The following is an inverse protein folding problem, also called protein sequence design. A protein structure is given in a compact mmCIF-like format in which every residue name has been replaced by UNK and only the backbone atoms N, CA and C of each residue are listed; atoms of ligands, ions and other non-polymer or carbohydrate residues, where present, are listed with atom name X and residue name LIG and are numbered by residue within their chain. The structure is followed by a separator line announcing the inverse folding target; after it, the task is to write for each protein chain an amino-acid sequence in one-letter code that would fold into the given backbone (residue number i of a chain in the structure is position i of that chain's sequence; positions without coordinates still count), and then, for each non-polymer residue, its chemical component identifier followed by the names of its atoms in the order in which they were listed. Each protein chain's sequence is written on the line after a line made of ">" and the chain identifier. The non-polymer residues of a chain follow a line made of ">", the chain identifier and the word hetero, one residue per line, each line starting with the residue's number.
data_IF_715657517541
#
_entry.id   IF_715657517541
#
_cell.length_a   1.000
_cell.length_b   1.000
_cell.length_c   1.000
_cell.angle_alpha   90.00
_cell.angle_beta   90.00
_cell.angle_gamma   90.00
#
_symmetry.space_group_name_H-M   'P 1'
#
loop_
_entity.id
_entity.type
_entity.pdbx_description
1 polymer ?
#
# COMPACT_ATOMS: atom_id res chain seq x y z
N UNK A 1 -54.31 -10.16 32.16
CA UNK A 1 -53.61 -11.81 31.98
C UNK A 1 -53.19 -11.58 30.84
N UNK A 2 -51.93 -12.18 31.28
CA UNK A 2 -50.35 -12.85 30.57
C UNK A 2 -49.88 -11.79 29.43
N UNK A 3 -48.67 -11.17 29.77
CA UNK A 3 -47.65 -11.31 29.32
C UNK A 3 -47.25 -11.90 28.67
N UNK A 4 -46.59 -12.08 27.15
CA UNK A 4 -45.62 -13.52 26.50
C UNK A 4 -44.57 -12.31 25.50
N UNK A 5 -43.58 -12.64 26.02
CA UNK A 5 -42.24 -12.06 25.13
C UNK A 5 -41.45 -13.36 24.49
N UNK A 6 -41.82 -13.63 23.30
CA UNK A 6 -40.37 -14.63 23.17
C UNK A 6 -39.14 -14.50 22.04
N UNK A 7 -38.38 -13.17 22.98
CA UNK A 7 -36.92 -13.45 21.78
C UNK A 7 -36.05 -12.98 23.43
N UNK A 8 -36.13 -15.02 23.70
CA UNK A 8 -35.25 -15.27 24.41
C UNK A 8 -33.39 -15.55 23.28
N UNK A 9 -32.50 -14.45 23.14
CA UNK A 9 -31.38 -14.68 22.52
C UNK A 9 -31.09 -15.99 22.59
N UNK A 10 -31.10 -17.13 22.16
CA UNK A 10 -30.10 -18.23 22.14
C UNK A 10 -28.44 -17.98 22.73
N UNK A 11 -28.69 -18.47 24.22
CA UNK A 11 -27.19 -18.09 24.58
C UNK A 11 -26.30 -18.95 23.76
N UNK A 12 -25.35 -18.44 22.72
CA UNK A 12 -24.67 -18.86 22.47
C UNK A 12 -23.69 -19.82 23.37
N UNK A 13 -23.42 -20.94 22.84
CA UNK A 13 -23.14 -22.01 23.63
C UNK A 13 -21.37 -21.46 23.50
N UNK A 14 -21.02 -21.23 25.11
CA UNK A 14 -19.54 -20.42 25.06
C UNK A 14 -18.93 -22.09 25.93
N UNK A 15 -17.48 -21.99 25.41
CA UNK A 15 -16.92 -22.86 25.77
C UNK A 15 -15.33 -22.12 26.53
N UNK A 16 -14.75 -23.34 27.58
CA UNK A 16 -13.37 -22.97 27.86
C UNK A 16 -12.26 -22.89 27.30
N UNK A 17 -11.73 -21.75 26.85
CA UNK A 17 -10.79 -21.93 25.58
C UNK A 17 -9.29 -21.66 26.84
N UNK A 18 -7.94 -22.74 26.60
CA UNK A 18 -6.76 -22.58 27.14
C UNK A 18 -5.92 -22.02 25.87
N UNK A 19 -6.20 -21.92 24.74
CA UNK A 19 -4.76 -21.63 23.84
C UNK A 19 -3.65 -20.58 24.72
N UNK A 20 -2.31 -20.99 23.82
CA UNK A 20 -1.16 -20.25 24.32
C UNK A 20 -1.57 -18.58 23.88
N UNK A 21 -1.77 -18.36 22.61
CA UNK A 21 -2.14 -17.43 21.60
C UNK A 21 -2.68 -16.02 22.38
N UNK A 22 -4.04 -16.78 23.47
CA UNK A 22 -4.81 -15.62 23.46
C UNK A 22 -5.22 -15.93 24.87
N UNK A 23 -4.98 -17.30 25.64
CA UNK A 23 -5.99 -17.62 26.63
C UNK A 23 -5.26 -17.96 28.42
N UNK A 24 -4.09 -18.17 27.46
CA UNK A 24 -3.46 -18.87 28.53
C UNK A 24 -2.20 -18.12 29.13
N UNK A 25 -1.66 -17.62 30.25
CA UNK A 25 -0.52 -16.70 30.11
C UNK A 25 0.98 -17.39 30.57
N UNK A 26 1.85 -16.93 29.97
CA UNK A 26 3.37 -17.54 29.97
C UNK A 26 3.91 -17.13 31.28
N UNK A 27 4.27 -18.10 31.93
CA UNK A 27 5.08 -17.76 33.52
C UNK A 27 6.37 -17.86 33.03
N UNK A 28 7.22 -16.86 33.39
CA UNK A 28 8.52 -16.91 32.76
C UNK A 28 9.36 -17.34 34.21
N UNK A 29 8.69 -17.82 35.44
CA UNK A 29 9.32 -18.65 36.25
C UNK A 29 9.33 -20.19 36.58
N UNK A 30 8.53 -20.56 35.48
CA UNK A 30 7.94 -22.22 35.58
C UNK A 30 8.31 -22.56 34.04
N UNK A 31 8.34 -21.67 33.25
CA UNK A 31 8.07 -21.69 31.64
C UNK A 31 7.44 -22.61 31.18
N UNK A 32 6.16 -22.08 31.58
CA UNK A 32 5.05 -22.83 31.51
C UNK A 32 3.60 -21.71 30.95
N UNK A 33 2.45 -22.35 30.36
CA UNK A 33 1.49 -21.36 29.82
C UNK A 33 0.64 -21.66 31.03
N UNK A 34 0.18 -20.65 31.87
CA UNK A 34 -0.35 -21.13 32.95
C UNK A 34 -1.88 -20.20 33.06
N UNK A 35 -2.52 -21.08 33.90
CA UNK A 35 -4.52 -20.46 33.84
C UNK A 35 -4.98 -21.24 33.55
N UNK A 36 -6.85 -20.91 33.90
CA UNK A 36 -7.82 -21.16 33.81
C UNK A 36 -8.31 -21.46 32.53
N UNK A 37 -8.10 -20.43 31.41
CA UNK A 37 -8.68 -20.26 30.36
C UNK A 37 -9.60 -19.25 30.47
N UNK A 38 -9.99 -18.96 29.19
CA UNK A 38 -11.21 -17.87 29.00
C UNK A 38 -12.54 -18.29 28.34
N UNK A 39 -13.70 -18.22 28.82
CA UNK A 39 -14.86 -18.86 28.55
C UNK A 39 -15.29 -17.59 26.77
N UNK A 40 -15.25 -18.29 25.73
CA UNK A 40 -15.08 -17.93 24.60
C UNK A 40 -16.17 -18.65 24.04
N UNK A 41 -16.69 -18.36 22.89
CA UNK A 41 -17.58 -19.00 21.51
C UNK A 41 -16.87 -20.13 20.92
N UNK A 42 -17.65 -21.11 20.63
CA UNK A 42 -17.11 -22.15 19.55
C UNK A 42 -15.80 -21.69 18.36
N UNK A 43 -16.60 -20.86 17.31
CA UNK A 43 -16.06 -20.06 16.44
C UNK A 43 -14.83 -19.55 17.27
N UNK A 44 -14.84 -19.00 17.92
CA UNK A 44 -13.55 -17.98 18.82
C UNK A 44 -12.52 -18.87 18.93
N UNK A 45 -13.09 -20.01 19.99
CA UNK A 45 -12.50 -20.94 19.86
C UNK A 45 -11.52 -21.68 19.05
N UNK A 46 -11.94 -22.29 17.95
CA UNK A 46 -11.72 -22.75 16.60
C UNK A 46 -10.54 -21.76 16.07
N UNK A 47 -11.16 -20.08 15.64
CA UNK A 47 -10.00 -19.49 15.80
C UNK A 47 -8.93 -19.46 16.25
N UNK A 48 -8.40 -19.22 17.86
CA UNK A 48 -7.69 -19.12 18.55
C UNK A 48 -6.57 -20.83 18.17
N UNK A 49 -7.37 -21.85 17.61
CA UNK A 49 -6.75 -23.21 17.57
C UNK A 49 -5.76 -22.92 16.04
N UNK A 50 -6.45 -22.16 15.45
CA UNK A 50 -5.46 -21.76 14.03
C UNK A 50 -4.54 -20.97 14.69
N UNK A 51 -4.87 -19.95 15.08
CA UNK A 51 -3.24 -19.45 15.46
C UNK A 51 -2.38 -20.15 16.40
N UNK A 52 -2.92 -20.58 17.10
CA UNK A 52 -1.80 -21.69 18.42
C UNK A 52 -1.10 -22.73 17.31
N UNK A 53 -1.93 -23.16 15.91
CA UNK A 53 -1.18 -24.16 14.99
C UNK A 53 -0.22 -23.53 13.84
N UNK A 54 -0.51 -22.00 13.83
CA UNK A 54 0.77 -21.20 13.16
C UNK A 54 2.15 -20.97 13.73
N UNK A 55 1.84 -20.69 15.18
CA UNK A 55 2.67 -20.63 16.07
C UNK A 55 3.45 -21.45 16.68
N UNK A 56 2.77 -22.62 16.36
CA UNK A 56 3.64 -24.48 16.69
C UNK A 56 4.40 -24.34 15.31
N UNK A 57 3.91 -24.14 14.62
CA UNK A 57 4.61 -24.52 13.31
C UNK A 57 5.72 -23.68 12.62
N UNK A 58 5.79 -22.36 13.59
CA UNK A 58 6.85 -21.25 13.31
C UNK A 58 7.33 -21.91 14.52
N UNK A 59 7.19 -22.04 15.37
CA UNK A 59 8.67 -22.71 16.46
C UNK A 59 8.77 -23.97 15.89
N UNK A 60 8.56 -25.11 15.74
CA UNK A 60 8.75 -26.30 14.78
C UNK A 60 9.84 -25.96 13.64
N UNK A 61 9.76 -25.13 12.68
CA UNK A 61 10.71 -24.55 11.81
C UNK A 61 11.99 -23.97 12.34
N UNK A 62 11.52 -22.93 13.35
CA UNK A 62 13.02 -23.12 14.37
C UNK A 62 13.58 -24.27 14.86
N UNK A 63 12.79 -25.09 15.34
CA UNK A 63 13.59 -26.40 15.97
C UNK A 63 13.95 -26.86 15.14
N UNK A 64 13.30 -27.76 14.13
CA UNK A 64 14.53 -28.59 13.18
C UNK A 64 15.61 -28.29 12.67
N UNK A 65 16.26 -27.30 12.72
CA UNK A 65 17.97 -27.10 12.66
C UNK A 65 18.71 -27.64 13.77
N UNK A 66 17.83 -28.39 14.65
CA UNK A 66 19.01 -29.10 15.71
C UNK A 66 18.90 -30.76 15.84
N UNK A 67 18.80 -31.26 14.67
CA UNK A 67 19.73 -32.68 15.10
C UNK A 67 20.46 -33.41 13.94
N UNK A 68 21.72 -33.37 13.93
CA UNK A 68 22.63 -34.52 13.57
C UNK A 68 22.66 -34.60 11.74
N UNK A 69 24.17 -33.89 11.17
CA UNK A 69 25.17 -34.34 10.50
C UNK A 69 26.46 -34.26 11.07
N UNK A 70 27.09 -35.50 11.07
CA UNK A 70 28.44 -35.03 11.78
C UNK A 70 29.21 -34.42 10.71
N UNK A 71 30.38 -33.38 11.11
CA UNK A 71 31.29 -32.30 10.16
C UNK A 71 31.65 -30.97 11.46
N UNK A 72 32.51 -30.64 10.74
CA UNK A 72 33.06 -29.51 11.39
C UNK A 72 31.84 -28.16 10.53
N UNK A 73 30.86 -28.33 10.49
CA UNK A 73 29.68 -27.86 9.71
C UNK A 73 29.73 -26.22 10.16
N UNK A 74 30.52 -25.28 9.70
CA UNK A 74 30.31 -23.86 10.05
C UNK A 74 29.08 -23.38 10.23
N UNK A 75 28.82 -23.24 11.52
CA UNK A 75 27.32 -22.26 11.68
C UNK A 75 26.54 -21.71 10.48
N UNK A 76 25.64 -21.59 10.17
CA UNK A 76 24.86 -20.78 9.21
C UNK A 76 25.13 -19.62 9.88
N UNK A 77 25.82 -18.64 9.38
CA UNK A 77 25.91 -17.26 9.51
C UNK A 77 24.84 -16.75 10.04
N UNK A 78 23.84 -16.15 10.75
CA UNK A 78 23.21 -15.43 10.62
C UNK A 78 23.19 -14.18 10.00
N UNK A 79 22.97 -14.16 8.58
CA UNK A 79 23.20 -13.18 7.85
C UNK A 79 22.36 -12.24 8.90
N UNK A 80 22.68 -11.10 9.32
CA UNK A 80 22.42 -9.78 10.29
C UNK A 80 22.33 -9.22 8.82
N UNK A 81 21.13 -8.87 8.15
CA UNK A 81 20.87 -7.82 6.93
C UNK A 81 21.54 -7.01 7.04
N UNK A 82 22.80 -6.61 6.15
CA UNK A 82 23.44 -5.36 6.62
C UNK A 82 22.16 -4.23 5.95
N UNK A 83 22.46 -2.83 6.44
CA UNK A 83 22.41 -1.83 6.26
C UNK A 83 22.43 -2.02 4.37
N UNK A 84 23.26 -2.10 4.04
CA UNK A 84 23.25 -2.02 2.42
C UNK A 84 22.32 -2.65 1.64
N UNK A 85 22.47 -4.25 2.99
CA UNK A 85 21.40 -5.67 1.90
C UNK A 85 19.93 -5.08 1.79
N UNK A 86 19.41 -4.39 3.12
CA UNK A 86 17.77 -4.15 3.21
C UNK A 86 17.88 -2.90 2.08
N UNK A 87 18.91 -1.77 2.04
CA UNK A 87 18.67 -0.58 0.86
C UNK A 87 18.71 -1.39 -0.81
N UNK A 88 19.41 -2.32 -0.73
CA UNK A 88 19.58 -3.18 -2.71
C UNK A 88 18.02 -3.70 -2.47
N UNK A 89 17.65 -4.55 -1.80
CA UNK A 89 16.76 -4.96 -1.68
C UNK A 89 15.54 -4.07 -1.65
N UNK A 90 14.87 -3.14 -0.95
CA UNK A 90 14.04 -2.03 -0.94
C UNK A 90 14.07 -1.60 -2.12
N UNK A 91 15.32 -0.65 -3.14
CA UNK A 91 15.40 -0.20 -4.38
C UNK A 91 14.94 -1.17 -5.46
N UNK A 92 15.63 -2.84 -5.24
CA UNK A 92 14.69 -3.60 -6.20
C UNK A 92 12.89 -3.75 -6.01
N UNK A 93 12.73 -4.37 -5.10
CA UNK A 93 10.91 -3.50 -4.49
C UNK A 93 10.36 -2.79 -5.34
N UNK A 94 10.82 -1.89 -5.28
CA UNK A 94 10.71 -0.18 -6.19
C UNK A 94 10.91 -0.34 -7.76
N UNK A 95 12.05 -0.82 -8.32
CA UNK A 95 11.93 -1.23 -9.41
C UNK A 95 10.58 -2.20 -10.09
N UNK A 96 10.15 -3.30 -9.09
CA UNK A 96 9.39 -4.22 -9.43
C UNK A 96 8.29 -3.77 -9.44
N UNK A 97 7.86 -2.46 -8.45
CA UNK A 97 6.90 -1.36 -8.22
C UNK A 97 6.45 -0.45 -9.36
N UNK A 98 7.61 0.44 -9.47
CA UNK A 98 7.51 0.88 -10.85
C UNK A 98 7.33 0.52 -12.45
N UNK A 99 7.96 -0.96 -12.80
CA UNK A 99 7.27 -1.31 -13.40
C UNK A 99 5.89 -1.86 -13.93
N UNK A 100 5.31 -2.17 -12.47
CA UNK A 100 4.05 -2.65 -12.48
C UNK A 100 3.17 -1.26 -12.74
N UNK A 101 3.24 -0.11 -12.08
CA UNK A 101 2.73 1.01 -12.69
C UNK A 101 2.21 2.04 -13.93
N UNK A 102 3.89 1.92 -14.31
CA UNK A 102 4.31 1.80 -15.80
C UNK A 102 3.37 0.95 -16.65
N UNK A 103 2.98 -0.27 -16.19
CA UNK A 103 2.07 -1.28 -16.96
C UNK A 103 0.84 -1.01 -17.53
N UNK A 104 0.05 -0.02 -16.63
CA UNK A 104 -1.65 -0.11 -16.25
C UNK A 104 -1.44 1.51 -16.79
N UNK A 105 -2.61 1.50 -17.49
CA UNK A 105 -2.43 2.95 -18.44
C UNK A 105 -3.34 3.75 -16.96
N UNK A 106 -2.77 5.12 -16.59
CA UNK A 106 -3.17 6.03 -15.66
C UNK A 106 -4.37 6.82 -16.09
N UNK A 107 -4.38 7.03 -17.72
CA UNK A 107 -5.52 7.84 -18.50
C UNK A 107 -5.93 7.40 -19.38
N UNK A 108 -7.12 7.90 -19.92
CA UNK A 108 -7.36 7.32 -21.31
C UNK A 108 -8.28 8.95 -21.73
N UNK A 109 -7.78 8.82 -22.78
CA UNK A 109 -7.86 10.01 -23.86
C UNK A 109 -9.75 9.72 -24.31
N UNK A 110 -9.94 9.17 -23.99
CA UNK A 110 -11.68 9.40 -24.31
C UNK A 110 -12.68 9.14 -23.09
N UNK A 111 -11.70 8.97 -21.77
CA UNK A 111 -12.40 9.86 -20.30
C UNK A 111 -11.41 10.59 -19.52
N UNK A 112 -11.49 11.86 -20.44
CA UNK A 112 -10.27 12.94 -19.93
C UNK A 112 -10.47 13.12 -18.06
N UNK A 113 -9.23 13.96 -17.70
CA UNK A 113 -8.79 13.87 -16.46
C UNK A 113 -9.53 15.20 -15.74
N UNK A 114 -10.49 15.04 -14.41
CA UNK A 114 -11.32 16.34 -14.44
C UNK A 114 -10.46 17.04 -13.38
N UNK A 115 -10.11 18.14 -13.95
CA UNK A 115 -9.29 19.21 -13.03
C UNK A 115 -10.30 20.08 -11.96
N UNK A 116 -9.87 20.42 -11.21
CA UNK A 116 -9.93 20.80 -9.71
C UNK A 116 -10.20 22.66 -10.33
N UNK A 117 -9.52 22.87 -10.88
CA UNK A 117 -9.51 24.59 -11.78
C UNK A 117 -9.98 24.40 -13.19
N UNK A 118 -10.95 24.90 -13.63
CA UNK A 118 -11.05 25.19 -14.82
C UNK A 118 -9.83 25.39 -15.97
N UNK A 119 -9.66 24.63 -17.02
CA UNK A 119 -8.49 25.14 -17.85
C UNK A 119 -8.53 25.98 -18.77
N UNK A 120 -9.75 25.95 -19.01
CA UNK A 120 -9.71 27.91 -19.84
C UNK A 120 -9.58 29.33 -18.97
N UNK A 121 -9.88 29.04 -18.02
CA UNK A 121 -9.19 30.30 -16.71
C UNK A 121 -7.64 30.54 -16.48
N UNK A 122 -7.29 29.34 -16.91
CA UNK A 122 -6.19 29.19 -16.12
C UNK A 122 -4.72 29.32 -16.75
N UNK A 123 -5.04 29.32 -18.63
CA UNK A 123 -3.90 29.70 -19.64
C UNK A 123 -3.21 28.25 -19.68
N UNK A 124 -2.12 28.76 -20.50
CA UNK A 124 -1.45 27.47 -20.92
C UNK A 124 -0.70 26.18 -19.74
N UNK A 125 -0.70 24.76 -19.83
CA UNK A 125 -0.03 24.05 -18.92
C UNK A 125 1.45 24.61 -19.21
N UNK A 126 2.22 24.52 -17.61
CA UNK A 126 3.29 25.03 -17.40
C UNK A 126 3.92 24.00 -16.77
N UNK A 127 4.52 23.12 -17.52
CA UNK A 127 5.76 22.12 -16.98
C UNK A 127 6.16 22.01 -15.15
N UNK A 128 5.97 21.71 -14.04
CA UNK A 128 6.63 21.68 -12.68
C UNK A 128 7.91 21.75 -12.46
N UNK A 129 8.12 22.61 -12.35
CA UNK A 129 10.22 22.16 -11.97
C UNK A 129 10.22 20.76 -11.12
N UNK A 130 11.96 20.87 -11.27
CA UNK A 130 11.67 19.07 -10.84
C UNK A 130 11.64 19.14 -9.02
N UNK A 131 11.53 20.12 -8.45
CA UNK A 131 11.15 20.59 -7.34
C UNK A 131 9.63 20.20 -6.68
N UNK A 132 8.90 20.69 -7.81
CA UNK A 132 7.39 20.64 -7.48
C UNK A 132 6.67 19.22 -8.45
N UNK A 133 7.89 18.56 -9.17
CA UNK A 133 7.03 17.10 -9.78
C UNK A 133 7.20 16.24 -8.84
N UNK A 134 7.99 16.40 -7.56
CA UNK A 134 7.86 15.55 -6.50
C UNK A 134 6.46 15.50 -4.79
N UNK A 135 6.30 16.83 -5.78
CA UNK A 135 5.08 16.96 -5.47
C UNK A 135 3.46 16.54 -5.43
N UNK A 136 2.83 15.47 -4.96
CA UNK A 136 1.77 15.09 -6.11
C UNK A 136 0.36 15.79 -5.67
N UNK A 137 -0.46 16.44 -7.19
CA UNK A 137 -1.68 17.18 -7.30
C UNK A 137 -1.53 18.16 -6.92
N UNK A 138 -1.02 18.54 -6.96
CA UNK A 138 -0.49 20.58 -6.69
C UNK A 138 -0.82 21.88 -7.91
N UNK A 139 -0.99 22.93 -6.86
CA UNK A 139 -1.04 23.85 -8.05
C UNK A 139 -2.05 24.18 -9.30
N UNK A 140 -2.05 25.16 -10.13
CA UNK A 140 -3.19 25.28 -10.76
C UNK A 140 -3.86 23.90 -11.45
N UNK A 141 -2.64 23.36 -11.82
CA UNK A 141 -3.31 22.06 -12.91
C UNK A 141 -3.70 20.78 -11.65
N UNK A 142 -4.04 21.28 -10.67
CA UNK A 142 -4.30 20.33 -9.58
C UNK A 142 -5.74 19.17 -10.05
N UNK A 143 -6.05 18.12 -10.46
CA UNK A 143 -6.80 17.18 -10.52
C UNK A 143 -7.86 16.79 -9.30
N UNK A 144 -9.02 17.12 -9.59
CA UNK A 144 -10.34 16.65 -8.54
C UNK A 144 -9.80 15.47 -7.89
N UNK A 145 -10.50 15.04 -6.57
CA UNK A 145 -10.47 13.18 -6.34
C UNK A 145 -11.86 12.97 -6.71
N UNK A 146 -12.20 13.26 -7.94
CA UNK A 146 -12.97 11.97 -8.74
C UNK A 146 -12.28 10.69 -9.09
N UNK A 147 -13.52 9.67 -9.50
CA UNK A 147 -13.11 8.35 -9.77
C UNK A 147 -12.77 8.17 -10.90
N UNK A 148 -12.73 9.13 -12.28
CA UNK A 148 -11.92 9.14 -13.54
C UNK A 148 -10.41 9.47 -13.08
N UNK A 149 -9.95 9.96 -12.06
CA UNK A 149 -9.03 10.54 -12.06
C UNK A 149 -8.21 9.74 -10.66
N UNK A 150 -8.55 8.66 -10.14
CA UNK A 150 -8.10 7.86 -9.58
C UNK A 150 -6.56 7.09 -9.44
N UNK A 151 -7.02 6.34 -10.60
CA UNK A 151 -5.84 5.99 -11.22
C UNK A 151 -4.22 6.31 -11.61
N UNK A 152 -4.84 7.80 -12.17
CA UNK A 152 -3.60 8.75 -12.34
C UNK A 152 -2.73 9.07 -10.63
N UNK A 153 -3.97 9.76 -10.20
CA UNK A 153 -3.69 10.47 -8.83
C UNK A 153 -3.36 8.32 -7.76
N UNK A 154 -3.54 7.50 -8.05
CA UNK A 154 -2.59 6.47 -7.10
C UNK A 154 -1.25 6.64 -7.39
N UNK A 155 -1.34 6.37 -8.85
CA UNK A 155 0.07 6.69 -9.47
C UNK A 155 1.08 7.61 -8.97
N UNK A 156 0.48 8.82 -9.46
CA UNK A 156 1.64 10.12 -9.02
C UNK A 156 1.34 10.05 -7.60
N UNK A 157 0.69 9.95 -6.69
CA UNK A 157 0.71 9.76 -4.78
C UNK A 157 2.28 8.55 -4.54
N UNK A 158 2.13 7.64 -5.14
CA UNK A 158 2.88 6.55 -5.40
C UNK A 158 4.36 6.61 -5.71
N UNK A 159 4.59 6.93 -6.75
CA UNK A 159 5.76 7.47 -7.38
C UNK A 159 6.54 8.83 -6.50
N UNK A 160 5.74 9.88 -6.08
CA UNK A 160 6.04 10.65 -5.49
C UNK A 160 6.61 10.82 -4.00
N UNK A 161 5.73 9.39 -3.31
CA UNK A 161 6.32 8.98 -2.00
C UNK A 161 7.73 8.00 -2.26
N UNK A 162 7.63 7.31 -3.37
CA UNK A 162 9.16 6.42 -3.97
C UNK A 162 10.30 7.60 -3.65
N UNK A 163 9.76 8.66 -4.76
CA UNK A 163 10.86 8.97 -4.45
C UNK A 163 11.55 10.39 -3.43
N UNK A 164 10.28 10.55 -2.38
CA UNK A 164 10.20 10.99 -0.84
C UNK A 164 11.35 10.25 -0.45
N UNK A 165 11.22 8.89 -0.05
CA UNK A 165 12.04 7.56 0.77
C UNK A 165 13.06 7.88 0.02
N UNK A 166 13.39 7.85 -1.13
CA UNK A 166 14.84 7.60 -1.38
C UNK A 166 15.84 9.01 -1.19
N UNK A 167 15.13 9.86 -1.65
CA UNK A 167 15.69 11.05 -0.84
C UNK A 167 16.70 11.20 0.53
N UNK A 168 15.65 10.50 1.18
CA UNK A 168 16.21 10.11 2.50
C UNK A 168 17.41 9.03 2.97
N UNK A 169 17.49 8.09 1.89
CA UNK A 169 18.46 6.93 1.93
C UNK A 169 19.67 7.41 1.48
N UNK A 170 20.72 6.76 2.05
CA UNK A 170 22.05 6.89 1.50
C UNK A 170 22.61 6.67 0.17
N UNK A 171 22.97 7.73 -0.26
CA UNK A 171 23.26 7.93 -1.74
C UNK A 171 24.15 6.27 -1.88
N UNK A 172 23.95 6.10 -3.49
CA UNK A 172 24.76 4.75 -3.98
C UNK A 172 24.08 5.10 -4.96
N UNK A 173 24.96 4.28 -6.59
CA UNK A 173 24.90 4.30 -7.93
C UNK A 173 23.96 3.80 -8.29
N UNK A 174 22.88 2.97 -7.40
CA UNK A 174 21.40 2.27 -7.70
C UNK A 174 20.68 3.34 -7.23
N UNK A 175 20.39 3.92 -6.04
CA UNK A 175 19.87 4.85 -5.74
C UNK A 175 19.75 6.00 -6.87
N UNK A 176 20.77 6.47 -7.12
CA UNK A 176 20.84 7.42 -8.17
C UNK A 176 20.33 6.97 -9.41
N UNK A 177 20.60 5.95 -9.77
CA UNK A 177 19.63 5.45 -11.43
C UNK A 177 18.15 5.25 -10.84
N UNK A 178 17.83 4.54 -9.49
CA UNK A 178 16.34 4.82 -9.42
C UNK A 178 15.59 6.07 -9.13
N UNK A 179 16.41 7.07 -8.62
CA UNK A 179 16.13 8.51 -8.97
C UNK A 179 15.78 9.21 -9.97
N UNK A 180 16.60 8.90 -11.37
CA UNK A 180 16.50 9.35 -12.64
C UNK A 180 15.29 8.73 -13.47
N UNK A 181 14.96 7.12 -12.89
CA UNK A 181 13.83 6.25 -13.28
C UNK A 181 12.49 6.91 -12.64
N UNK A 182 12.39 7.33 -11.64
CA UNK A 182 10.95 7.89 -10.80
C UNK A 182 11.07 9.36 -11.68
N UNK A 183 12.22 9.81 -11.47
CA UNK A 183 11.87 11.68 -12.55
C UNK A 183 11.05 11.60 -13.81
N UNK A 184 11.64 10.69 -14.68
CA UNK A 184 11.24 10.29 -15.54
C UNK A 184 10.01 9.61 -16.02
N UNK A 185 9.63 8.66 -15.17
CA UNK A 185 7.70 8.25 -14.60
C UNK A 185 7.13 9.39 -14.36
N UNK A 186 7.73 10.29 -12.84
CA UNK A 186 6.49 11.21 -12.87
C UNK A 186 6.60 12.64 -14.01
N UNK A 187 7.62 12.54 -14.59
CA UNK A 187 7.52 13.90 -16.29
C UNK A 187 6.85 13.41 -17.50
N UNK A 188 7.05 11.86 -17.18
CA UNK A 188 5.58 11.82 -18.23
C UNK A 188 4.11 11.47 -17.73
N UNK A 189 4.09 11.28 -16.71
CA UNK A 189 2.52 11.41 -15.51
C UNK A 189 2.69 13.14 -16.37
N UNK A 190 2.98 13.64 -16.00
CA UNK A 190 3.04 15.50 -15.95
C UNK A 190 2.79 15.67 -17.22
N UNK A 191 3.61 15.17 -18.20
CA UNK A 191 2.94 15.51 -19.87
C UNK A 191 1.73 14.57 -20.07
N UNK A 192 1.38 13.53 -19.71
CA UNK A 192 0.20 13.19 -20.11
C UNK A 192 -1.00 14.23 -19.51
N UNK A 193 -0.98 14.65 -18.39
CA UNK A 193 -1.66 15.70 -17.84
C UNK A 193 -1.64 17.07 -18.64
N UNK A 194 -0.35 17.35 -19.05
CA UNK A 194 -0.44 18.34 -20.36
C UNK A 194 -1.50 17.91 -21.15
N UNK A 195 -1.47 17.10 -21.91
CA UNK A 195 -2.58 16.96 -23.09
C UNK A 195 -3.63 16.65 -22.74
N UNK A 196 -3.57 16.36 -21.47
CA UNK A 196 -5.48 16.12 -20.94
C UNK A 196 -5.84 17.56 -20.64
N UNK A 197 -4.71 18.52 -20.16
CA UNK A 197 -5.25 20.16 -19.99
C UNK A 197 -5.50 21.05 -21.32
N UNK A 198 -4.63 20.55 -22.37
CA UNK A 198 -4.44 20.91 -23.52
C UNK A 198 -5.74 20.94 -24.35
N UNK A 199 -6.71 19.29 -24.57
CA UNK A 199 -7.84 19.30 -24.95
C UNK A 199 -8.42 19.51 -24.45
N UNK A 200 -8.55 20.24 -23.38
CA UNK A 200 -9.98 20.48 -22.50
C UNK A 200 -10.09 22.41 -22.83
N UNK A 201 -9.02 22.92 -23.59
CA UNK A 201 -8.97 24.21 -23.50
C UNK A 201 -9.72 24.21 -25.27
N UNK A 202 -10.32 23.21 -25.87
CA UNK A 202 -10.24 23.46 -27.55
C UNK A 202 -11.02 24.58 -27.38
N UNK A 203 -10.44 25.70 -28.15
CA UNK A 203 -11.53 26.90 -28.20
C UNK A 203 -12.89 26.57 -29.88
N UNK A 204 -13.79 26.77 -29.51
CA UNK A 204 -15.07 26.94 -30.45
C UNK A 204 -15.21 28.02 -30.79
N UNK A 205 -14.52 28.72 -31.72
CA UNK A 205 -14.32 30.24 -31.86
C UNK A 205 -14.42 31.58 -30.58
N UNK A 206 -13.57 32.32 -30.96
CA UNK A 206 -13.53 33.40 -30.01
C UNK A 206 -15.19 33.53 -29.76
N UNK A 207 -15.00 33.44 -28.37
CA UNK A 207 -16.35 33.78 -27.42
C UNK A 207 -17.33 32.58 -26.84
N UNK A 208 -16.90 31.44 -27.27
CA UNK A 208 -17.48 30.28 -26.79
C UNK A 208 -16.81 29.27 -25.94
N UNK A 209 -16.11 29.32 -24.97
CA UNK A 209 -15.51 28.21 -24.04
C UNK A 209 -16.86 26.81 -23.80
N UNK A 210 -16.59 25.89 -24.63
CA UNK A 210 -17.64 24.61 -24.26
C UNK A 210 -16.47 23.75 -23.59
N UNK A 211 -16.63 23.75 -21.98
CA UNK A 211 -16.00 22.14 -21.29
C UNK A 211 -16.94 20.83 -21.41
N UNK A 212 -16.13 20.24 -22.37
CA UNK A 212 -16.78 18.52 -21.98
C UNK A 212 -16.89 18.14 -20.47
N UNK A 213 -17.56 19.04 -20.37
CA UNK A 213 -18.37 18.06 -18.34
C UNK A 213 -18.78 16.98 -19.29
N UNK A 214 -18.29 15.68 -18.56
CA UNK A 214 -18.87 14.59 -19.44
C UNK A 214 -20.56 14.18 -18.32
N UNK A 215 -21.29 15.11 -18.93
CA UNK A 215 -22.73 14.93 -18.89
C UNK A 215 -23.85 14.57 -19.89
N UNK A 216 -22.96 13.01 -19.93
CA UNK A 216 -24.09 12.49 -20.54
C UNK A 216 -25.25 11.69 -19.77
N UNK A 217 -26.43 12.38 -20.29
CA UNK A 217 -27.87 11.92 -19.95
C UNK A 217 -27.85 10.21 -19.91
#
# INVERSE_FOLDING_TARGET
>A
MASLNPFRPSRAKQCRCKCKSHCLVFNASTELYEGDGKMVSRSTRDNHAKDDKLLATLEQGASQNRTRHDGPSRAPTVQTDTQLDRQRNWIRLCEEEILLLSEFPVSDPMHPLEFANNPSDHGEYIPPTPTELVQPNRGTFALSGSRANTSFLTAEYRLCELATTLSTMERSDEAEALAVRLHEELSFLSQQKAVHWAQQRIHIQPGRIVVNTGDFL
#
